data_IF_280386393928
#
_entry.id   IF_280386393928
#
_cell.length_a   1.000
_cell.length_b   1.000
_cell.length_c   1.000
_cell.angle_alpha   90.00
_cell.angle_beta   90.00
_cell.angle_gamma   90.00
#
_symmetry.space_group_name_H-M   'P 1'
#
loop_
_entity.id
_entity.type
_entity.pdbx_description
1 polymer ?
#
# COMPACT_ATOMS: atom_id res chain seq x y z
N UNK A 1 6.52 24.52 -3.83
CA UNK A 1 5.08 24.15 -3.80
C UNK A 1 5.48 22.76 -3.88
N UNK A 2 5.05 21.61 -2.85
CA UNK A 2 5.14 20.55 -3.02
C UNK A 2 3.81 20.23 -3.86
N UNK A 3 3.77 19.11 -4.60
CA UNK A 3 2.76 18.47 -5.60
C UNK A 3 2.65 16.84 -4.90
N UNK A 4 1.48 16.42 -4.62
CA UNK A 4 1.26 15.13 -4.44
C UNK A 4 -0.24 14.87 -5.23
N UNK A 5 -0.07 13.93 -6.51
CA UNK A 5 -1.21 13.12 -7.14
C UNK A 5 -1.25 11.83 -6.49
N UNK A 6 -2.78 11.99 -6.05
CA UNK A 6 -3.52 11.12 -5.93
C UNK A 6 -4.81 10.34 -6.64
N UNK A 7 -4.36 8.44 -6.98
CA UNK A 7 -5.49 8.27 -7.91
C UNK A 7 -5.84 6.95 -7.08
N UNK A 8 -6.97 6.56 -7.67
CA UNK A 8 -7.24 4.92 -7.68
C UNK A 8 -6.17 4.12 -8.95
N UNK A 9 -6.91 2.73 -8.37
CA UNK A 9 -5.33 1.68 -8.98
C UNK A 9 -5.29 1.51 -10.52
N UNK A 10 -6.15 2.06 -11.24
CA UNK A 10 -6.29 2.20 -12.58
C UNK A 10 -5.05 3.32 -13.16
N UNK A 11 -4.40 4.23 -12.26
CA UNK A 11 -3.71 5.35 -12.45
C UNK A 11 -1.85 4.66 -11.95
N UNK A 12 -2.13 3.43 -11.01
CA UNK A 12 -0.80 3.15 -10.70
C UNK A 12 -0.16 2.13 -11.59
N UNK A 13 0.60 2.88 -13.29
CA UNK A 13 1.21 2.36 -14.26
C UNK A 13 2.32 3.03 -14.43
N UNK A 14 3.07 2.37 -14.93
CA UNK A 14 4.56 2.58 -14.76
C UNK A 14 4.96 4.37 -15.52
N UNK A 15 4.26 4.33 -16.40
CA UNK A 15 4.51 5.59 -17.40
C UNK A 15 4.12 6.97 -16.50
N UNK A 16 3.46 6.82 -15.89
CA UNK A 16 2.36 8.18 -14.51
C UNK A 16 3.09 8.13 -13.60
N UNK A 17 3.92 6.77 -13.29
CA UNK A 17 4.77 6.86 -12.28
C UNK A 17 6.12 7.85 -12.76
N UNK A 18 6.69 6.61 -13.64
CA UNK A 18 8.18 7.36 -13.62
C UNK A 18 7.90 9.00 -14.20
N UNK A 19 6.68 9.30 -14.87
CA UNK A 19 6.33 10.67 -15.12
C UNK A 19 6.55 11.64 -13.89
N UNK A 20 5.80 11.52 -12.95
CA UNK A 20 5.97 12.07 -11.61
C UNK A 20 7.48 11.77 -11.17
N UNK A 21 8.11 10.97 -10.98
CA UNK A 21 9.18 10.40 -10.61
C UNK A 21 10.44 11.78 -11.39
N UNK A 22 10.14 11.76 -12.28
CA UNK A 22 11.27 13.04 -13.16
C UNK A 22 11.15 14.01 -13.08
N UNK A 23 9.94 14.08 -12.97
CA UNK A 23 9.39 15.90 -12.46
C UNK A 23 8.59 16.59 -10.85
N UNK A 24 9.42 15.73 -10.01
CA UNK A 24 9.73 16.36 -8.84
C UNK A 24 7.73 15.85 -8.62
N UNK A 25 7.03 15.27 -8.88
CA UNK A 25 5.88 15.27 -8.40
C UNK A 25 5.45 13.87 -7.77
N UNK A 26 5.15 14.08 -6.39
CA UNK A 26 4.89 12.71 -5.71
C UNK A 26 3.77 12.22 -5.78
N UNK A 27 3.44 11.18 -5.72
CA UNK A 27 2.31 10.44 -5.99
C UNK A 27 1.87 9.26 -5.07
N UNK A 28 0.77 8.91 -5.10
CA UNK A 28 -0.10 7.75 -4.16
C UNK A 28 -1.19 7.68 -4.89
N UNK A 29 -0.76 6.19 -5.18
CA UNK A 29 -1.36 5.29 -6.30
C UNK A 29 -2.25 4.31 -5.59
N UNK A 30 -3.79 4.05 -5.92
CA UNK A 30 -3.80 2.80 -5.11
C UNK A 30 -3.39 1.49 -5.90
N UNK A 31 -3.61 0.02 -5.45
CA UNK A 31 -2.98 -1.01 -6.11
C UNK A 31 -4.34 -1.79 -6.21
N UNK A 32 -4.58 -2.41 -7.53
CA UNK A 32 -5.46 -3.48 -7.45
C UNK A 32 -4.67 -4.55 -6.50
N UNK A 33 -5.55 -5.84 -6.02
CA UNK A 33 -5.37 -6.85 -4.82
C UNK A 33 -4.64 -7.99 -5.70
N UNK A 34 -3.83 -8.64 -5.42
CA UNK A 34 -2.84 -9.56 -6.30
C UNK A 34 -2.23 -10.42 -5.37
N UNK A 35 -2.36 -12.09 -6.08
CA UNK A 35 -1.80 -12.93 -5.14
C UNK A 35 0.33 -12.45 -4.72
N UNK A 36 1.25 -11.98 -5.10
CA UNK A 36 2.14 -11.37 -4.67
C UNK A 36 1.83 -10.68 -3.65
N UNK A 37 1.08 -9.20 -3.75
CA UNK A 37 0.98 -8.56 -2.53
C UNK A 37 0.28 -9.40 -1.65
N UNK A 38 -0.54 -10.21 -1.54
CA UNK A 38 -1.55 -10.66 -0.70
C UNK A 38 -0.57 -11.71 0.44
N UNK A 39 0.64 -12.10 -0.25
CA UNK A 39 1.30 -13.42 0.04
C UNK A 39 2.49 -12.33 0.86
N UNK A 40 2.58 -11.13 0.56
CA UNK A 40 3.57 -10.09 1.54
C UNK A 40 2.72 -9.85 2.90
N UNK A 41 1.32 -9.62 2.40
CA UNK A 41 0.46 -9.04 4.06
C UNK A 41 0.31 -10.23 4.52
N UNK A 42 0.39 -11.29 4.36
CA UNK A 42 -0.58 -12.89 4.79
C UNK A 42 -0.18 -12.34 6.15
N UNK A 43 1.44 -12.46 6.85
CA UNK A 43 1.36 -12.35 8.29
C UNK A 43 0.55 -11.08 8.96
N UNK A 44 0.68 -10.10 8.67
CA UNK A 44 0.26 -8.75 8.93
C UNK A 44 -1.62 -8.91 9.41
N UNK A 45 -1.99 -9.94 8.14
CA UNK A 45 -3.58 -10.46 8.44
C UNK A 45 -3.78 -11.40 9.38
N UNK A 46 -3.03 -12.31 9.84
CA UNK A 46 -2.83 -12.94 10.78
C UNK A 46 -2.66 -12.57 12.14
N UNK A 47 -2.26 -11.45 12.24
CA UNK A 47 -1.81 -10.44 13.48
C UNK A 47 -3.08 -9.81 13.59
N UNK A 48 -3.71 -9.26 12.67
CA UNK A 48 -4.95 -8.67 12.94
C UNK A 48 -6.26 -9.20 13.03
N UNK A 49 -6.05 -10.95 12.56
CA UNK A 49 -7.35 -11.69 13.03
C UNK A 49 -7.13 -12.03 13.77
N UNK A 50 -6.05 -12.30 14.58
CA UNK A 50 -5.85 -12.86 16.25
C UNK A 50 -6.40 -11.38 16.84
N UNK A 51 -5.78 -10.67 16.83
CA UNK A 51 -6.63 -9.28 17.50
C UNK A 51 -7.70 -9.04 17.37
N UNK A 52 -8.46 -8.97 16.19
CA UNK A 52 -9.66 -8.98 16.44
C UNK A 52 -10.74 -9.98 17.00
N UNK A 53 -10.12 -11.20 16.77
CA UNK A 53 -10.84 -12.28 17.99
C UNK A 53 -10.47 -11.91 19.48
N UNK A 54 -9.61 -11.69 19.84
CA UNK A 54 -9.30 -11.34 21.35
C UNK A 54 -10.23 -10.06 21.79
N UNK A 55 -10.55 -8.97 21.23
CA UNK A 55 -11.36 -7.58 20.88
C UNK A 55 -12.92 -7.60 20.75
N UNK A 56 -12.92 -8.51 19.97
CA UNK A 56 -14.52 -8.64 19.35
C UNK A 56 -14.65 -7.25 18.61
N UNK A 57 -13.58 -6.73 18.27
CA UNK A 57 -13.67 -5.43 17.06
C UNK A 57 -12.53 -5.78 15.74
N UNK A 58 -13.17 -5.08 14.76
CA UNK A 58 -12.27 -4.87 13.57
C UNK A 58 -10.86 -4.59 14.21
N UNK A 59 -9.78 -4.99 13.74
CA UNK A 59 -8.30 -4.57 13.83
C UNK A 59 -7.58 -4.49 12.36
N UNK A 60 -6.44 -3.60 12.45
CA UNK A 60 -5.67 -3.20 11.30
C UNK A 60 -4.47 -3.08 11.99
N UNK A 61 -3.44 -3.11 10.67
CA UNK A 61 -1.92 -2.64 10.97
C UNK A 61 -1.61 -1.99 9.58
N UNK A 62 -0.37 -1.24 9.27
CA UNK A 62 0.25 -1.09 8.37
C UNK A 62 1.44 -1.16 8.50
N UNK A 63 1.57 -1.89 6.98
CA UNK A 63 2.88 -2.06 6.92
C UNK A 63 3.73 -1.74 5.91
N UNK A 64 4.78 -1.11 5.36
CA UNK A 64 5.43 -0.93 3.96
C UNK A 64 6.36 -1.86 3.46
N UNK A 65 6.45 -1.67 2.20
CA UNK A 65 7.86 -2.33 2.13
C UNK A 65 8.49 -1.91 0.17
N UNK A 66 9.43 -2.54 -0.02
CA UNK A 66 9.83 -2.00 -1.50
C UNK A 66 9.14 -3.28 -2.33
N UNK A 67 8.69 -3.13 -3.47
CA UNK A 67 8.52 -4.07 -4.43
C UNK A 67 8.57 -3.62 -5.52
N UNK A 68 7.95 -4.41 -6.65
CA UNK A 68 8.27 -3.96 -8.22
C UNK A 68 7.34 -5.39 -8.95
N UNK A 69 6.44 -4.52 -9.64
CA UNK A 69 5.88 -6.12 -10.89
C UNK A 69 7.34 -6.93 -11.52
N UNK A 70 6.78 -7.89 -11.88
CA UNK A 70 7.60 -8.59 -12.70
C UNK A 70 8.16 -7.92 -13.78
N UNK A 71 7.51 -7.45 -15.03
CA UNK A 71 7.87 -6.85 -15.87
C UNK A 71 7.98 -5.64 -16.47
N UNK A 72 6.33 -4.97 -15.78
CA UNK A 72 6.31 -3.50 -15.84
C UNK A 72 6.70 -2.75 -15.69
N UNK A 73 7.30 -2.62 -14.42
CA UNK A 73 7.77 -1.39 -13.59
C UNK A 73 9.56 -1.68 -13.60
N UNK A 74 9.78 -0.34 -13.89
CA UNK A 74 11.22 -0.13 -14.02
C UNK A 74 12.34 -0.16 -13.20
N UNK A 75 11.31 -0.18 -12.03
CA UNK A 75 12.24 -0.01 -10.42
C UNK A 75 11.01 -0.24 -9.53
N UNK A 76 11.42 -0.64 -8.55
CA UNK A 76 10.85 -1.13 -6.96
C UNK A 76 10.35 0.21 -6.42
N UNK A 77 9.47 0.39 -6.14
CA UNK A 77 8.78 1.47 -5.44
C UNK A 77 8.06 0.75 -3.84
N UNK A 78 7.98 2.05 -3.16
CA UNK A 78 7.26 1.75 -1.57
C UNK A 78 5.45 1.63 -1.66
N UNK A 79 5.50 0.31 -0.93
CA UNK A 79 4.48 -0.08 -1.34
C UNK A 79 3.97 0.18 0.38
N UNK A 80 2.63 0.85 0.75
CA UNK A 80 2.32 0.99 1.80
C UNK A 80 0.86 -0.30 1.95
N UNK A 81 1.15 -1.18 2.71
CA UNK A 81 -0.42 -2.03 2.86
C UNK A 81 -1.01 -1.60 4.27
N UNK A 82 -2.70 -1.83 4.30
CA UNK A 82 -3.10 -1.63 5.16
C UNK A 82 -3.75 -3.31 5.45
N UNK A 83 -3.31 -3.72 6.27
CA UNK A 83 -3.76 -5.26 6.75
C UNK A 83 -5.19 -5.21 8.18
N UNK A 84 -6.29 -4.94 7.37
CA UNK A 84 -7.61 -5.18 8.05
C UNK A 84 -8.24 -6.28 8.34
N UNK A 85 -9.25 -6.93 9.70
CA UNK A 85 -9.78 -7.64 9.54
C UNK A 85 -10.97 -7.11 10.31
N UNK A 86 -12.27 -7.12 9.47
CA UNK A 86 -13.43 -6.78 9.85
C UNK A 86 -14.38 -7.72 10.30
N UNK A 87 -15.80 -7.00 10.73
CA UNK A 87 -16.70 -8.16 11.09
C UNK A 87 -17.51 -9.16 9.07
N UNK A 88 -16.85 -8.61 8.30
CA UNK A 88 -16.82 -8.92 7.01
C UNK A 88 -15.78 -9.80 6.72
N UNK A 89 -14.36 -10.16 7.68
CA UNK A 89 -13.48 -10.73 7.29
C UNK A 89 -12.32 -9.85 6.84
N UNK A 90 -11.07 -10.35 6.18
CA UNK A 90 -10.48 -9.60 5.54
C UNK A 90 -9.99 -8.54 4.96
N UNK A 91 -9.78 -7.37 5.14
CA UNK A 91 -9.45 -6.54 3.89
C UNK A 91 -8.42 -5.44 3.61
N UNK A 92 -7.63 -6.75 3.04
CA UNK A 92 -6.22 -5.91 2.36
C UNK A 92 -6.10 -4.47 2.00
N UNK A 93 -5.67 -3.43 1.49
CA UNK A 93 -5.23 -2.76 0.96
C UNK A 93 -4.16 -2.03 0.48
N UNK A 94 -3.96 -1.40 -0.84
CA UNK A 94 -1.96 -1.43 -1.25
C UNK A 94 -2.25 -0.03 -2.21
N UNK A 95 -1.22 0.65 -1.71
CA UNK A 95 -0.72 1.64 -2.14
C UNK A 95 0.61 1.76 -2.75
N UNK A 96 0.50 2.41 -3.68
CA UNK A 96 2.04 2.58 -3.94
C UNK A 96 2.40 4.10 -3.93
N UNK A 97 3.40 4.64 -3.48
CA UNK A 97 3.76 6.12 -3.19
C UNK A 97 5.24 6.31 -3.27
N UNK A 98 5.56 7.47 -3.44
CA UNK A 98 6.92 8.63 -3.50
C UNK A 98 7.01 8.96 -2.01
N UNK A 99 6.17 9.31 -1.55
CA UNK A 99 6.25 9.79 0.40
C UNK A 99 7.02 9.09 1.28
N UNK A 100 8.20 9.43 1.60
CA UNK A 100 8.80 9.08 2.00
C UNK A 100 8.12 8.38 3.84
N UNK A 101 8.80 7.13 4.45
CA UNK A 101 7.93 6.42 5.42
C UNK A 101 7.55 7.32 6.72
N UNK A 102 8.62 8.46 7.19
CA UNK A 102 8.23 9.11 7.60
C UNK A 102 7.35 10.13 8.56
N UNK A 103 6.78 10.47 6.94
CA UNK A 103 5.41 11.40 6.67
C UNK A 103 4.21 10.53 7.14
N UNK A 104 4.35 9.16 6.57
CA UNK A 104 3.18 8.16 7.00
C UNK A 104 3.20 7.76 8.51
N UNK A 105 4.45 7.66 9.08
CA UNK A 105 4.36 7.48 10.39
C UNK A 105 4.02 8.73 11.29
N UNK A 106 3.86 10.01 10.48
CA UNK A 106 3.63 11.22 11.18
C UNK A 106 1.48 10.95 11.46
N UNK A 107 0.90 10.56 10.21
CA UNK A 107 -0.61 10.25 10.13
C UNK A 107 -0.79 9.10 10.47
N UNK A 108 0.22 8.56 10.63
CA UNK A 108 -0.78 7.32 11.42
C UNK A 108 -1.31 6.95 12.58
#
# INVERSE_FOLDING_TARGET
>A
VRIVLRADSGFAREELMAWCEANGVDHVFGLARNERLEKKIAPALQEVRLASRKSDQAARVVRDFMWSTKDSWSRRRRIVAKAEWTTQGANPRFVVTSLKPKRWAARG
#
